data_IF_797243177932
#
_entry.id   IF_797243177932
#
_cell.length_a   1.000
_cell.length_b   1.000
_cell.length_c   1.000
_cell.angle_alpha   90.00
_cell.angle_beta   90.00
_cell.angle_gamma   90.00
#
_symmetry.space_group_name_H-M   'P 1'
#
loop_
_entity.id
_entity.type
_entity.pdbx_description
1 polymer ?
#
# COMPACT_ATOMS: atom_id res chain seq x y z
N UNK A 1 -30.14 -65.20 -5.07
CA UNK A 1 -30.76 -64.04 -6.00
C UNK A 1 -29.35 -63.08 -4.90
N UNK A 2 -28.76 -62.85 -6.21
CA UNK A 2 -28.70 -61.60 -6.94
C UNK A 2 -28.42 -60.17 -6.02
N UNK A 3 -27.10 -59.58 -6.24
CA UNK A 3 -25.95 -59.50 -7.51
C UNK A 3 -24.80 -58.64 -6.23
N UNK A 4 -24.17 -58.97 -6.92
CA UNK A 4 -22.73 -58.01 -7.10
C UNK A 4 -22.52 -56.70 -7.17
N UNK A 5 -21.79 -55.78 -6.48
CA UNK A 5 -21.18 -54.51 -7.05
C UNK A 5 -19.90 -54.15 -6.97
N UNK A 6 -19.37 -53.93 -7.61
CA UNK A 6 -17.56 -53.95 -8.40
C UNK A 6 -17.63 -52.88 -8.01
N UNK A 7 -16.28 -52.59 -7.25
CA UNK A 7 -15.32 -51.94 -7.38
C UNK A 7 -15.20 -50.24 -7.89
N UNK A 8 -15.18 -49.19 -7.63
CA UNK A 8 -13.82 -48.16 -7.88
C UNK A 8 -13.39 -47.70 -6.95
N UNK A 9 -11.62 -47.17 -7.10
CA UNK A 9 -10.88 -46.29 -6.25
C UNK A 9 -11.09 -44.86 -6.82
N UNK A 10 -11.30 -43.95 -5.69
CA UNK A 10 -11.64 -42.60 -5.88
C UNK A 10 -10.27 -42.01 -6.57
N UNK A 11 -10.08 -41.67 -7.72
CA UNK A 11 -8.85 -41.21 -8.05
C UNK A 11 -8.03 -39.83 -7.63
N UNK A 12 -6.96 -39.91 -7.26
CA UNK A 12 -6.53 -38.67 -6.87
C UNK A 12 -6.42 -37.11 -8.07
N UNK A 13 -7.14 -36.47 -7.60
CA UNK A 13 -7.18 -35.13 -8.52
C UNK A 13 -6.04 -34.37 -8.81
N UNK A 14 -5.57 -33.96 -10.18
CA UNK A 14 -4.65 -33.84 -10.29
C UNK A 14 -4.01 -32.52 -9.38
N UNK A 15 -2.97 -32.11 -8.66
CA UNK A 15 -2.09 -31.20 -8.12
C UNK A 15 -1.95 -29.85 -9.25
N UNK A 16 -3.22 -29.30 -9.09
CA UNK A 16 -3.05 -27.91 -9.38
C UNK A 16 -1.71 -27.27 -8.45
N UNK A 17 -1.04 -26.82 -9.18
CA UNK A 17 0.21 -25.86 -8.25
C UNK A 17 -0.45 -24.41 -7.45
N UNK A 18 -1.12 -24.84 -6.58
CA UNK A 18 -1.41 -23.23 -6.10
C UNK A 18 0.03 -22.60 -5.71
N UNK A 19 0.26 -22.21 -7.08
CA UNK A 19 1.54 -20.55 -6.94
C UNK A 19 0.91 -19.81 -5.97
N UNK A 20 0.85 -20.28 -4.47
CA UNK A 20 0.91 -18.95 -3.31
C UNK A 20 1.33 -17.64 -3.96
N UNK A 21 0.20 -16.61 -3.88
CA UNK A 21 1.42 -14.90 -4.00
C UNK A 21 2.48 -15.11 -2.97
N UNK A 22 3.21 -14.37 -3.77
CA UNK A 22 4.36 -14.01 -2.45
C UNK A 22 4.38 -12.53 -1.84
N UNK A 23 5.15 -12.93 -0.79
CA UNK A 23 5.05 -12.11 0.42
C UNK A 23 5.51 -10.13 -0.31
N UNK A 24 6.53 -10.49 -1.20
CA UNK A 24 6.72 -9.07 -2.52
C UNK A 24 5.81 -8.35 -3.14
N UNK A 25 4.84 -9.39 -3.76
CA UNK A 25 3.82 -9.42 -4.69
C UNK A 25 2.58 -8.78 -3.50
N UNK A 26 2.33 -9.03 -2.26
CA UNK A 26 1.59 -8.90 -1.42
C UNK A 26 1.81 -7.17 -0.44
N UNK A 27 2.78 -7.28 -0.87
CA UNK A 27 3.88 -5.68 -0.55
C UNK A 27 3.51 -4.85 -1.65
N UNK A 28 3.66 -5.18 -2.33
CA UNK A 28 3.23 -4.21 -3.74
C UNK A 28 1.82 -3.81 -4.35
N UNK A 29 0.73 -5.08 -3.57
CA UNK A 29 -0.72 -4.53 -3.40
C UNK A 29 -0.86 -3.47 -2.23
N UNK A 30 -0.23 -3.94 -1.13
CA UNK A 30 -0.60 -3.01 0.13
C UNK A 30 0.25 -1.37 -0.51
N UNK A 31 0.96 -1.56 -0.81
CA UNK A 31 2.10 -0.35 -1.03
C UNK A 31 0.96 0.70 -2.30
N UNK A 32 0.47 0.20 -3.38
CA UNK A 32 -0.71 0.67 -3.96
C UNK A 32 -1.61 1.30 -3.80
N UNK A 33 -2.50 0.13 -2.76
CA UNK A 33 -3.39 0.75 -2.04
C UNK A 33 -3.05 1.81 -0.90
N UNK A 34 -1.89 2.16 -0.47
CA UNK A 34 -1.84 3.53 0.40
C UNK A 34 -1.28 4.62 -0.36
N UNK A 35 -0.63 4.16 -1.63
CA UNK A 35 -0.16 5.35 -2.39
C UNK A 35 -1.38 6.02 -3.00
N UNK A 36 -2.47 4.95 -3.53
CA UNK A 36 -4.13 5.51 -4.21
C UNK A 36 -4.03 6.64 -3.33
N UNK A 37 -4.58 5.83 -2.17
CA UNK A 37 -5.48 6.62 -0.97
C UNK A 37 -4.36 8.10 -0.69
N UNK A 38 -3.09 8.18 -0.48
CA UNK A 38 -2.04 9.05 0.44
C UNK A 38 -2.08 10.45 -1.25
N UNK A 39 -2.39 9.41 -2.34
CA UNK A 39 -2.25 10.63 -3.76
C UNK A 39 -3.53 11.46 -3.45
N UNK A 40 -4.83 10.62 -3.23
CA UNK A 40 -5.51 11.43 -2.97
C UNK A 40 -6.24 12.58 -1.67
N UNK A 41 -5.38 12.17 -0.70
CA UNK A 41 -5.83 12.60 0.45
C UNK A 41 -4.86 13.81 0.31
N UNK A 42 -3.87 14.25 -0.53
CA UNK A 42 -3.15 14.94 -0.66
C UNK A 42 -3.66 16.21 -1.70
N UNK A 43 -4.08 15.48 -2.93
CA UNK A 43 -4.84 16.76 -3.50
C UNK A 43 -6.39 17.26 -3.29
N UNK A 44 -6.63 16.38 -2.22
CA UNK A 44 -7.99 17.06 -1.25
C UNK A 44 -7.47 18.19 -0.41
N UNK A 45 -6.70 17.79 0.22
CA UNK A 45 -5.58 18.79 1.42
C UNK A 45 -5.27 20.27 0.66
N UNK A 46 -4.59 20.18 -0.49
CA UNK A 46 -4.20 21.28 -1.60
C UNK A 46 -5.35 21.90 -1.93
N UNK A 47 -6.59 21.60 -2.46
CA UNK A 47 -7.93 22.24 -2.51
C UNK A 47 -8.61 22.49 -1.43
N UNK A 48 -8.41 21.96 -0.14
CA UNK A 48 -9.23 22.45 1.13
C UNK A 48 -8.53 23.88 1.99
N UNK A 49 -6.79 24.01 1.64
CA UNK A 49 -5.77 25.01 1.99
C UNK A 49 -6.14 25.82 1.21
N UNK A 50 -6.63 25.77 -0.46
CA UNK A 50 -6.36 27.01 -1.14
C UNK A 50 -8.17 27.19 -0.86
N UNK A 51 -8.84 27.13 -0.73
CA UNK A 51 -10.09 27.12 -0.65
C UNK A 51 -10.93 27.54 0.33
N UNK A 52 -9.88 27.61 1.78
CA UNK A 52 -10.46 27.45 3.07
C UNK A 52 -11.10 28.97 3.22
N UNK A 53 -10.00 29.64 2.41
CA UNK A 53 -10.18 31.81 3.32
C UNK A 53 -9.66 31.58 4.61
N UNK A 54 -8.84 30.18 5.32
CA UNK A 54 -8.36 30.24 6.61
C UNK A 54 -6.72 30.56 6.52
N UNK A 55 -6.44 30.73 5.34
CA UNK A 55 -4.79 30.70 5.47
C UNK A 55 -4.05 31.97 4.86
N UNK A 56 -3.20 32.81 5.78
CA UNK A 56 -2.78 34.06 5.25
C UNK A 56 -1.94 33.68 3.91
N UNK A 57 -1.35 32.72 3.67
CA UNK A 57 -0.53 32.50 2.35
C UNK A 57 -0.64 31.22 2.19
N UNK A 58 -1.65 30.53 1.55
CA UNK A 58 -2.51 29.14 1.15
C UNK A 58 -1.34 28.89 0.05
N UNK A 59 -1.02 29.54 -0.81
CA UNK A 59 0.44 29.17 -2.13
C UNK A 59 1.27 28.78 -1.37
N UNK A 60 2.00 29.09 -0.53
CA UNK A 60 3.14 28.02 0.31
C UNK A 60 3.00 26.77 0.79
N UNK A 61 2.11 26.88 1.56
CA UNK A 61 1.16 25.35 1.98
C UNK A 61 0.71 24.33 0.87
N UNK A 62 0.50 25.03 -0.19
CA UNK A 62 -0.35 24.26 -1.07
C UNK A 62 1.21 23.84 -2.17
N UNK A 63 1.94 24.75 -2.39
CA UNK A 63 3.42 24.55 -3.01
C UNK A 63 4.02 22.62 -2.10
N UNK A 64 4.10 22.65 -0.67
CA UNK A 64 4.36 21.77 0.08
C UNK A 64 3.67 20.78 0.15
N UNK A 65 2.32 20.69 -0.48
CA UNK A 65 1.79 19.66 0.03
C UNK A 65 1.25 19.12 -1.83
N UNK A 66 1.83 19.73 -3.08
CA UNK A 66 1.53 19.92 -4.31
C UNK A 66 2.99 19.07 -4.61
N UNK A 67 4.29 19.60 -3.99
CA UNK A 67 5.42 18.78 -3.81
C UNK A 67 5.04 17.04 -3.52
N UNK A 68 4.85 16.90 -2.76
CA UNK A 68 4.60 15.21 -1.92
C UNK A 68 3.47 14.76 -3.10
N UNK A 69 2.26 15.44 -3.63
CA UNK A 69 0.94 14.64 -4.27
C UNK A 69 2.16 14.41 -5.64
N UNK A 70 3.44 15.15 -6.14
CA UNK A 70 4.04 14.86 -7.43
C UNK A 70 4.70 13.33 -6.83
N UNK A 71 5.47 13.67 -5.90
CA UNK A 71 6.27 12.12 -5.53
C UNK A 71 5.05 11.13 -5.32
N UNK A 72 4.28 11.43 -4.68
CA UNK A 72 3.75 10.25 -4.29
C UNK A 72 3.00 9.47 -6.07
N UNK A 73 2.63 10.69 -6.74
CA UNK A 73 2.31 9.70 -8.42
C UNK A 73 3.27 9.52 -9.28
N UNK A 74 4.85 9.88 -9.11
CA UNK A 74 5.76 8.98 -9.61
C UNK A 74 6.09 7.26 -8.71
N UNK A 75 6.06 7.94 -7.66
CA UNK A 75 5.41 6.05 -6.71
C UNK A 75 4.87 5.17 -7.01
N UNK A 76 3.33 6.20 -7.25
CA UNK A 76 2.42 4.99 -7.56
C UNK A 76 2.48 4.33 -9.04
N UNK A 77 3.26 5.41 -10.03
CA UNK A 77 3.30 5.22 -11.24
C UNK A 77 4.26 3.84 -11.32
N UNK A 78 5.46 3.75 -10.74
CA UNK A 78 6.36 2.89 -10.26
C UNK A 78 5.74 1.29 -9.77
N UNK A 79 5.13 1.85 -8.48
CA UNK A 79 4.73 0.50 -8.45
C UNK A 79 3.28 -0.07 -9.11
N UNK A 80 2.37 0.68 -9.91
CA UNK A 80 2.03 0.29 -11.07
C UNK A 80 2.42 -0.52 -11.86
N UNK A 81 3.26 -0.07 -12.41
CA UNK A 81 4.96 -0.95 -13.35
C UNK A 81 4.87 -2.25 -12.72
N UNK A 82 5.00 -2.00 -11.24
CA UNK A 82 6.22 -3.15 -10.72
C UNK A 82 4.94 -4.28 -10.69
N UNK A 83 3.33 -4.09 -10.42
CA UNK A 83 2.16 -5.00 -10.31
C UNK A 83 2.24 -5.73 -11.84
N UNK A 84 2.48 -4.93 -12.66
CA UNK A 84 2.25 -5.50 -13.68
C UNK A 84 3.57 -6.30 -14.43
N UNK A 85 4.16 -6.28 -13.87
CA UNK A 85 5.78 -7.00 -14.39
C UNK A 85 5.79 -8.32 -13.24
N UNK A 86 5.07 -8.48 -12.69
CA UNK A 86 4.68 -9.53 -11.61
C UNK A 86 3.20 -10.38 -12.06
N UNK A 87 2.77 -10.11 -12.97
CA UNK A 87 1.40 -10.03 -13.64
C UNK A 87 0.32 -9.85 -12.81
N UNK A 88 0.29 -8.82 -11.46
CA UNK A 88 -0.50 -9.02 -10.64
C UNK A 88 -1.02 -7.69 -11.37
N UNK A 89 -3.02 -7.74 -10.66
CA UNK A 89 -3.37 -6.38 -11.24
C UNK A 89 -4.92 -6.80 -10.29
N UNK A 90 -4.76 -5.04 -10.14
CA UNK A 90 -5.70 -4.71 -8.88
C UNK A 90 -6.96 -4.64 -9.81
N UNK A 91 -8.27 -5.28 -9.67
CA UNK A 91 -9.42 -5.52 -9.72
C UNK A 91 -10.51 -4.79 -9.29
N UNK A 92 -10.29 -4.80 -7.84
CA UNK A 92 -11.16 -3.92 -7.08
C UNK A 92 -10.59 -3.33 -5.83
N UNK A 93 -11.01 -2.29 -5.50
CA UNK A 93 -10.57 -1.43 -4.17
C UNK A 93 -12.00 -1.18 -3.42
N UNK A 94 -12.23 -1.65 -2.57
CA UNK A 94 -13.56 -1.33 -1.49
C UNK A 94 -12.77 -0.75 -0.15
N UNK A 95 -13.69 0.07 0.42
CA UNK A 95 -13.20 0.64 1.88
C UNK A 95 -14.67 0.45 2.76
N UNK A 96 -14.26 -0.04 4.03
CA UNK A 96 -15.94 -0.30 4.77
C UNK A 96 -15.24 0.53 5.83
N UNK A 97 -16.13 0.28 7.30
CA UNK A 97 -15.71 0.44 8.86
C UNK A 97 -14.99 -0.07 9.18
N UNK A 98 -14.04 -1.01 8.67
CA UNK A 98 -12.69 -1.84 9.43
C UNK A 98 -11.68 -1.81 8.70
N UNK A 99 -11.76 -1.11 7.54
CA UNK A 99 -10.53 -1.23 6.77
C UNK A 99 -10.46 -1.02 5.37
N UNK A 100 -9.37 -0.94 4.50
CA UNK A 100 -9.67 -1.12 3.32
C UNK A 100 -9.07 -2.96 2.44
N UNK A 101 -9.96 -2.96 1.56
CA UNK A 101 -10.16 -4.19 0.90
C UNK A 101 -10.07 -4.51 -0.63
N UNK A 102 -8.58 -4.98 -1.24
CA UNK A 102 -8.11 -5.00 -2.50
C UNK A 102 -8.87 -6.36 -2.61
N UNK A 103 -9.61 -6.57 -4.17
CA UNK A 103 -9.22 -7.91 -4.71
C UNK A 103 -8.27 -7.76 -6.26
N UNK A 104 -7.67 -8.75 -6.14
CA UNK A 104 -6.47 -9.20 -7.63
C UNK A 104 -6.45 -10.08 -8.24
N UNK A 105 -6.00 -9.96 -9.53
CA UNK A 105 -5.62 -11.33 -10.38
C UNK A 105 -4.44 -11.33 -10.01
N UNK A 106 -3.55 -12.53 -9.61
CA UNK A 106 -1.95 -12.50 -9.99
C UNK A 106 -1.93 -14.12 -10.94
N UNK A 107 -1.62 -14.38 -11.96
CA UNK A 107 -1.42 -14.94 -12.75
C UNK A 107 -2.36 -15.98 -13.35
N UNK A 108 -3.40 -15.35 -13.33
CA UNK A 108 -4.97 -16.49 -13.12
C UNK A 108 -5.18 -16.67 -12.22
N UNK A 109 -4.64 -16.66 -11.06
CA UNK A 109 -6.06 -16.67 -9.83
C UNK A 109 -6.62 -15.46 -9.32
N UNK A 110 -7.13 -15.17 -8.68
CA UNK A 110 -7.88 -14.26 -7.73
C UNK A 110 -7.27 -14.39 -6.52
N UNK A 111 -7.15 -13.33 -5.58
CA UNK A 111 -6.68 -13.23 -4.62
C UNK A 111 -7.58 -11.68 -3.40
N UNK A 112 -7.65 -12.00 -2.85
CA UNK A 112 -7.98 -10.92 -1.70
C UNK A 112 -7.09 -10.21 -0.80
N UNK A 113 -6.78 -8.85 -0.16
CA UNK A 113 -6.33 -8.62 0.75
C UNK A 113 -7.09 -7.53 1.63
N UNK A 114 -7.00 -7.81 2.72
CA UNK A 114 -7.51 -6.53 4.02
C UNK A 114 -6.45 -6.11 4.60
N UNK A 115 -6.72 -4.71 4.91
CA UNK A 115 -6.13 -4.09 5.96
C UNK A 115 -7.18 -3.04 6.76
N UNK A 116 -6.67 -3.43 8.10
CA UNK A 116 -7.86 -2.83 9.01
C UNK A 116 -7.13 -0.81 9.41
N UNK A 117 -8.17 -0.66 9.58
CA UNK A 117 -7.57 1.05 9.73
C UNK A 117 -6.67 1.61 10.47
N UNK A 118 -6.76 1.10 11.65
CA UNK A 118 -5.46 1.76 12.54
C UNK A 118 -4.20 0.82 11.46
N UNK A 119 -4.04 0.28 10.86
CA UNK A 119 -2.13 -0.62 10.73
C UNK A 119 -2.49 0.35 9.21
N UNK A 120 -3.52 0.86 8.41
CA UNK A 120 -3.49 1.48 7.44
C UNK A 120 -2.86 2.90 7.21
N UNK A 121 -3.79 3.73 8.91
CA UNK A 121 -3.85 5.09 8.82
C UNK A 121 -2.41 5.37 9.51
N UNK A 122 -1.84 4.11 10.46
CA UNK A 122 -0.38 4.51 10.50
C UNK A 122 0.54 4.78 9.52
N UNK A 123 0.31 2.99 8.68
CA UNK A 123 1.50 3.46 8.01
C UNK A 123 1.31 4.76 6.90
N UNK A 124 0.03 4.93 6.67
CA UNK A 124 -0.37 5.93 5.64
C UNK A 124 0.29 7.28 5.92
N UNK A 125 0.14 7.51 7.31
CA UNK A 125 0.76 8.30 8.04
C UNK A 125 2.20 8.46 8.21
N UNK A 126 2.77 7.92 8.17
CA UNK A 126 4.27 7.30 8.06
C UNK A 126 4.63 8.22 6.56
N UNK A 127 4.13 7.62 5.65
CA UNK A 127 4.54 7.73 4.05
C UNK A 127 4.14 9.07 3.79
N UNK A 128 3.35 9.85 4.33
CA UNK A 128 2.80 10.73 4.15
C UNK A 128 4.20 11.99 4.59
N UNK A 129 4.13 11.87 5.89
CA UNK A 129 5.74 12.63 6.41
C UNK A 129 7.13 13.01 5.46
N UNK A 130 7.12 11.12 5.26
CA UNK A 130 8.36 11.35 4.25
C UNK A 130 8.12 11.81 3.04
N UNK A 131 7.30 11.73 2.40
CA UNK A 131 6.55 12.65 1.20
C UNK A 131 6.64 13.86 1.23
N UNK A 132 6.26 14.85 2.32
CA UNK A 132 6.59 15.91 2.76
C UNK A 132 7.71 16.64 3.37
N UNK A 133 8.66 15.58 3.55
CA UNK A 133 10.19 15.43 3.94
C UNK A 133 10.46 15.99 5.41
N UNK A 134 9.44 15.59 6.18
CA UNK A 134 9.39 15.28 7.68
C UNK A 134 10.08 14.51 7.67
N UNK A 135 10.51 14.69 9.30
CA UNK A 135 11.43 13.28 9.86
C UNK A 135 10.18 12.23 10.12
N UNK A 136 10.55 10.82 10.05
CA UNK A 136 9.87 9.95 9.90
C UNK A 136 10.41 9.21 11.17
N UNK A 137 9.86 8.63 12.59
CA UNK A 137 10.15 8.27 13.63
C UNK A 137 10.98 7.33 13.61
N UNK A 138 11.81 6.37 12.44
CA UNK A 138 13.28 5.99 12.16
C UNK A 138 14.35 6.94 12.04
N UNK A 139 14.08 7.98 11.78
CA UNK A 139 15.23 9.13 11.44
C UNK A 139 14.90 9.95 12.93
N UNK A 140 14.37 10.07 13.30
CA UNK A 140 14.47 10.15 14.74
C UNK A 140 15.97 9.48 15.11
N UNK A 141 15.48 8.40 15.29
CA UNK A 141 16.57 7.52 16.36
C UNK A 141 17.73 7.37 15.46
N UNK A 142 17.90 7.28 14.24
CA UNK A 142 19.04 7.65 13.66
C UNK A 142 20.01 8.60 13.78
N UNK A 143 18.91 9.93 14.23
CA UNK A 143 19.58 11.13 14.13
C UNK A 143 20.70 11.10 15.85
N UNK A 144 19.53 10.82 16.66
CA UNK A 144 19.86 10.43 18.33
C UNK A 144 21.33 9.67 18.35
N UNK A 145 20.83 8.65 17.41
CA UNK A 145 22.41 7.53 18.04
C UNK A 145 24.49 8.26 17.01
N UNK A 146 23.21 9.01 15.79
CA UNK A 146 24.73 10.16 15.10
C UNK A 146 25.15 11.17 15.95
N UNK A 147 24.06 11.78 17.13
CA UNK A 147 24.40 12.43 17.86
C UNK A 147 25.49 12.36 18.99
N UNK A 148 24.82 10.89 19.59
CA UNK A 148 25.83 10.23 20.36
C UNK A 148 27.38 9.89 19.98
N UNK A 149 26.97 9.44 19.00
CA UNK A 149 28.68 8.53 18.65
C UNK A 149 29.84 10.26 18.04
N UNK A 150 28.87 11.09 17.62
CA UNK A 150 29.76 12.21 17.84
C UNK A 150 30.25 12.96 18.98
N UNK A 151 29.49 12.59 19.89
CA UNK A 151 29.31 12.92 21.47
C UNK A 151 30.67 12.18 22.40
N UNK A 152 30.59 11.12 21.78
CA UNK A 152 31.58 10.12 22.24
C UNK A 152 33.30 10.11 22.04
N UNK A 153 33.27 10.78 21.04
CA UNK A 153 34.54 11.31 20.07
C UNK A 153 35.27 12.42 20.36
N UNK A 154 35.15 13.29 21.29
CA UNK A 154 35.42 13.94 21.96
C UNK A 154 35.52 14.12 23.39
#
# INVERSE_FOLDING_TARGET
>A
MATTKITTPTTPHPHTREEDITKDELSLVRSYLLLTFIHKVFERDCRVIGKSGLFKTPQLYMELVSTATKKTSIMLQEVTRELASHNLKITTVRQDQQGVEAQYSCRGYQGESRILWPSFRREMMLRMRAYLGLATELSIVTREESLEQLALSI
#
